data_IF_270974002737
#
_entry.id   IF_270974002737
#
_cell.length_a   1.000
_cell.length_b   1.000
_cell.length_c   1.000
_cell.angle_alpha   90.00
_cell.angle_beta   90.00
_cell.angle_gamma   90.00
#
_symmetry.space_group_name_H-M   'P 1'
#
loop_
_entity.id
_entity.type
_entity.pdbx_description
1 polymer ?
#
# COMPACT_ATOMS: atom_id res chain seq x y z
N UNK A 1 8.99 7.00 39.58
CA UNK A 1 8.41 7.42 38.22
C UNK A 1 9.19 7.36 37.01
N UNK A 2 9.01 6.23 36.60
CA UNK A 2 10.10 5.77 35.24
C UNK A 2 9.12 6.83 34.29
N UNK A 3 9.85 8.07 33.62
CA UNK A 3 9.22 8.69 32.53
C UNK A 3 9.31 7.38 31.19
N UNK A 4 7.85 7.46 30.94
CA UNK A 4 7.80 6.53 29.67
C UNK A 4 8.74 7.36 28.71
N UNK A 5 9.95 6.37 28.09
CA UNK A 5 10.33 7.18 26.56
C UNK A 5 9.74 7.53 25.88
N UNK A 6 9.45 8.84 25.38
CA UNK A 6 8.24 9.38 24.41
C UNK A 6 9.17 9.15 23.12
N UNK A 7 8.49 7.35 22.32
CA UNK A 7 9.02 7.72 21.29
C UNK A 7 8.71 8.77 19.89
N UNK A 8 9.48 9.14 18.97
CA UNK A 8 9.12 10.30 18.11
C UNK A 8 9.99 10.50 16.92
N UNK A 9 9.92 11.04 16.01
CA UNK A 9 10.84 11.62 15.11
C UNK A 9 12.39 11.36 15.32
N UNK A 10 13.09 10.96 14.44
CA UNK A 10 14.53 10.18 14.77
C UNK A 10 15.12 9.71 13.79
N UNK A 11 16.46 10.12 13.60
CA UNK A 11 17.36 9.30 12.67
C UNK A 11 17.46 7.67 13.30
N UNK A 12 16.55 6.62 12.13
CA UNK A 12 17.36 5.46 12.33
C UNK A 12 17.69 4.52 11.62
N UNK A 13 18.30 3.61 11.83
CA UNK A 13 19.47 2.64 10.45
C UNK A 13 18.32 1.79 9.94
N UNK A 14 18.03 1.36 9.17
CA UNK A 14 17.10 -0.11 8.47
C UNK A 14 18.32 -0.47 6.81
N UNK A 15 18.33 -1.75 6.83
CA UNK A 15 19.40 -2.12 5.72
C UNK A 15 18.18 -1.70 4.73
N UNK A 16 16.91 -1.59 4.42
CA UNK A 16 16.38 -0.91 3.06
C UNK A 16 15.83 0.43 3.31
N UNK A 17 15.87 0.96 1.91
CA UNK A 17 14.73 1.72 2.07
C UNK A 17 13.78 2.11 3.08
N UNK A 18 13.11 3.29 3.99
CA UNK A 18 12.18 3.51 4.52
C UNK A 18 11.30 4.45 5.06
N UNK A 19 10.40 4.69 4.84
CA UNK A 19 9.41 6.03 4.29
C UNK A 19 8.06 5.87 5.81
N UNK A 20 7.25 6.92 5.58
CA UNK A 20 6.35 6.99 6.55
C UNK A 20 4.99 7.24 6.04
N UNK A 21 3.37 6.87 5.96
CA UNK A 21 2.50 7.52 5.35
C UNK A 21 2.01 8.76 6.09
N UNK A 22 1.98 10.09 5.19
CA UNK A 22 1.99 11.23 5.42
C UNK A 22 0.59 11.68 4.74
N UNK A 23 -0.10 13.24 4.87
CA UNK A 23 -0.73 14.05 4.39
C UNK A 23 -0.38 15.08 4.26
N UNK A 24 -0.90 15.66 2.88
CA UNK A 24 -0.43 17.05 2.51
C UNK A 24 0.07 18.43 4.04
N UNK A 25 -0.74 17.86 5.08
CA UNK A 25 -0.44 18.90 6.31
C UNK A 25 0.47 18.85 7.07
N UNK A 26 0.90 17.15 7.40
CA UNK A 26 1.56 17.48 8.26
C UNK A 26 3.01 16.39 7.47
N UNK A 27 3.46 15.78 6.35
CA UNK A 27 4.25 15.27 5.75
C UNK A 27 5.63 16.15 6.21
N UNK A 28 5.75 17.59 6.09
CA UNK A 28 6.81 18.17 6.20
C UNK A 28 7.31 18.28 8.08
N UNK A 29 6.29 18.27 8.89
CA UNK A 29 6.36 18.30 10.41
C UNK A 29 6.87 16.83 10.72
N UNK A 30 6.16 15.94 10.15
CA UNK A 30 6.83 14.59 10.52
C UNK A 30 8.36 14.21 10.10
N UNK A 31 8.49 14.28 8.65
CA UNK A 31 9.65 13.93 8.10
C UNK A 31 10.99 15.11 8.55
N UNK A 32 10.62 16.02 9.01
CA UNK A 32 12.00 17.15 8.93
C UNK A 32 12.88 16.75 9.97
N UNK A 33 12.63 15.68 11.08
CA UNK A 33 13.14 15.95 12.43
C UNK A 33 14.30 13.64 12.28
N UNK A 34 14.27 13.40 10.90
CA UNK A 34 14.12 12.13 10.04
C UNK A 34 15.56 12.25 8.92
N UNK A 35 16.11 10.25 8.78
CA UNK A 35 16.91 10.15 8.15
C UNK A 35 16.19 9.53 6.94
N UNK A 36 14.87 9.50 6.70
CA UNK A 36 13.33 8.71 6.06
C UNK A 36 14.09 8.76 4.49
N UNK A 37 13.73 8.02 3.90
CA UNK A 37 14.07 7.66 2.35
C UNK A 37 12.90 8.54 1.27
N UNK A 38 11.76 8.26 2.31
CA UNK A 38 10.56 8.83 1.36
C UNK A 38 9.55 8.95 2.37
N UNK A 39 8.39 9.50 1.97
CA UNK A 39 6.42 9.61 2.20
C UNK A 39 5.99 8.82 1.01
N UNK A 40 4.81 8.30 2.03
CA UNK A 40 4.12 8.08 1.19
C UNK A 40 2.87 9.00 1.51
N UNK A 41 1.99 9.48 0.58
CA UNK A 41 1.18 10.53 0.49
C UNK A 41 -0.34 9.59 0.67
N UNK A 42 -0.86 9.57 1.50
CA UNK A 42 -2.12 8.33 1.84
C UNK A 42 -3.41 9.79 1.33
N UNK A 43 -3.81 9.74 0.20
CA UNK A 43 -4.71 10.45 -0.79
C UNK A 43 -5.81 9.89 -0.21
N UNK A 44 -7.02 11.39 0.23
CA UNK A 44 -8.66 11.34 0.28
C UNK A 44 -8.83 11.78 -1.40
N UNK A 45 -10.15 11.65 -1.49
CA UNK A 45 -10.52 11.95 -3.12
C UNK A 45 -10.75 13.62 -2.95
N UNK A 46 -11.00 14.08 -1.84
CA UNK A 46 -11.06 15.83 -1.59
C UNK A 46 -9.28 16.18 -2.35
N UNK A 47 -8.16 15.36 -1.71
CA UNK A 47 -6.72 15.62 -1.71
C UNK A 47 -6.75 15.98 -3.24
N UNK A 48 -7.48 15.33 -4.09
CA UNK A 48 -7.09 15.53 -5.65
C UNK A 48 -7.70 16.50 -6.23
N UNK A 49 -8.39 17.73 -5.23
CA UNK A 49 -8.94 18.64 -6.07
C UNK A 49 -8.15 19.96 -5.40
N UNK A 50 -7.32 19.85 -4.35
CA UNK A 50 -6.29 20.84 -3.54
C UNK A 50 -5.17 21.60 -4.52
N UNK A 51 -4.61 22.72 -4.26
CA UNK A 51 -3.54 23.34 -4.59
C UNK A 51 -2.65 23.30 -4.11
N UNK A 52 -1.62 21.96 -4.36
CA UNK A 52 -0.61 21.48 -3.82
C UNK A 52 0.39 21.82 -3.83
N UNK A 53 0.49 23.43 -4.65
CA UNK A 53 1.62 24.43 -4.20
C UNK A 53 1.63 25.33 -2.91
N UNK A 54 0.65 25.19 -2.29
CA UNK A 54 0.51 25.67 -0.91
C UNK A 54 1.69 24.83 0.06
N UNK A 55 1.17 23.43 -0.15
CA UNK A 55 2.07 22.56 0.92
C UNK A 55 3.41 22.42 0.41
N UNK A 56 3.91 22.89 -0.59
CA UNK A 56 5.60 22.57 -1.15
C UNK A 56 6.25 23.81 -1.36
N UNK A 57 6.79 24.41 -0.35
CA UNK A 57 7.28 25.82 -0.26
C UNK A 57 8.68 25.96 -0.81
N UNK A 58 9.33 24.05 -0.83
CA UNK A 58 10.77 24.10 -0.89
C UNK A 58 10.78 22.44 -1.35
N UNK A 59 12.10 22.10 -2.18
CA UNK A 59 11.88 21.28 -2.75
C UNK A 59 12.71 19.85 -1.70
N UNK A 60 11.96 18.62 -1.45
CA UNK A 60 12.45 18.16 -0.27
C UNK A 60 13.73 17.27 -0.85
N UNK A 61 14.53 16.66 0.17
CA UNK A 61 15.88 15.87 -0.05
C UNK A 61 15.22 14.79 -0.45
N UNK A 62 14.42 14.44 0.42
CA UNK A 62 13.48 12.44 0.13
C UNK A 62 12.57 12.25 -1.05
N UNK A 63 12.05 11.36 -1.43
CA UNK A 63 11.43 11.19 -2.21
C UNK A 63 10.01 10.38 -1.79
N UNK A 64 9.11 9.94 -2.56
CA UNK A 64 7.73 9.70 -2.03
C UNK A 64 6.80 8.70 -2.74
N UNK A 65 5.82 8.05 -2.74
CA UNK A 65 5.00 7.03 -2.82
C UNK A 65 3.59 7.94 -3.10
N UNK A 66 2.75 7.33 -3.64
CA UNK A 66 1.29 8.11 -2.93
C UNK A 66 0.05 6.97 -3.39
N UNK A 67 -0.52 6.70 -2.09
CA UNK A 67 -1.41 5.46 -2.22
C UNK A 67 -2.82 6.04 -2.77
N UNK A 68 -3.30 5.53 -3.89
CA UNK A 68 -4.45 5.80 -4.33
C UNK A 68 -5.94 5.97 -3.04
N UNK A 69 -6.60 6.72 -3.20
CA UNK A 69 -7.55 6.37 -2.42
C UNK A 69 -9.10 5.18 -2.62
N UNK A 70 -9.57 4.74 -1.60
CA UNK A 70 -10.37 3.55 -2.18
C UNK A 70 -12.07 4.56 -2.00
N UNK A 71 -11.98 5.30 -1.45
CA UNK A 71 -13.47 6.01 -1.35
C UNK A 71 -13.27 7.37 -2.44
N UNK A 72 -14.09 7.41 -3.13
CA UNK A 72 -14.38 8.71 -4.04
C UNK A 72 -15.85 9.21 -3.75
N UNK A 73 -16.67 10.28 -4.31
CA UNK A 73 -17.66 11.04 -4.06
C UNK A 73 -18.90 9.93 -4.10
N UNK A 74 -20.13 10.25 -4.02
CA UNK A 74 -21.22 9.43 -3.89
C UNK A 74 -21.06 8.05 -4.20
N UNK A 75 -20.12 7.81 -2.66
CA UNK A 75 -19.92 6.27 -1.94
C UNK A 75 -19.47 5.42 -3.05
N UNK A 76 -18.31 6.02 -4.25
CA UNK A 76 -17.85 5.16 -5.25
C UNK A 76 -16.50 4.58 -4.60
N UNK A 77 -16.58 3.21 -4.65
CA UNK A 77 -15.37 2.32 -4.38
C UNK A 77 -14.90 1.96 -5.72
N UNK A 78 -13.42 2.66 -5.52
CA UNK A 78 -12.55 1.64 -6.92
C UNK A 78 -12.94 0.71 -7.31
N UNK A 79 -13.01 0.09 -7.97
CA UNK A 79 -13.13 -1.15 -9.06
C UNK A 79 -12.72 -1.23 -10.39
N UNK A 80 -11.83 -1.53 -10.35
CA UNK A 80 -10.91 -1.47 -12.12
C UNK A 80 -11.23 -2.58 -12.72
N UNK A 81 -11.92 -3.85 -12.24
CA UNK A 81 -12.55 -4.82 -12.83
C UNK A 81 -14.12 -5.11 -12.43
N UNK A 82 -14.98 -4.05 -12.20
CA UNK A 82 -16.50 -3.96 -11.99
C UNK A 82 -16.82 -4.53 -13.67
N UNK A 83 -17.92 -5.49 -13.74
CA UNK A 83 -18.85 -6.01 -14.33
C UNK A 83 -19.51 -4.84 -14.72
N UNK A 84 -20.02 -3.95 -14.14
CA UNK A 84 -20.63 -2.87 -14.56
C UNK A 84 -19.52 -1.51 -15.52
N UNK A 85 -20.05 -1.65 -16.76
CA UNK A 85 -19.39 -1.01 -17.25
C UNK A 85 -18.96 0.71 -16.96
N UNK A 86 -19.96 1.11 -16.79
CA UNK A 86 -20.29 2.68 -16.43
C UNK A 86 -19.57 2.88 -15.08
N UNK A 87 -19.56 1.53 -14.21
CA UNK A 87 -18.83 1.88 -12.88
C UNK A 87 -17.57 1.52 -13.20
N UNK A 88 -17.21 1.11 -13.29
CA UNK A 88 -15.41 0.67 -14.00
C UNK A 88 -14.80 1.79 -14.78
N UNK A 89 -15.46 2.12 -15.48
CA UNK A 89 -15.28 3.97 -16.30
C UNK A 89 -15.04 5.06 -15.78
N UNK A 90 -16.10 5.00 -14.39
CA UNK A 90 -15.61 5.80 -13.46
C UNK A 90 -14.58 5.49 -12.88
N UNK A 91 -13.94 4.61 -12.39
CA UNK A 91 -12.88 4.17 -11.59
C UNK A 91 -11.70 4.81 -12.61
N UNK A 92 -11.84 4.01 -13.70
CA UNK A 92 -10.70 4.77 -14.27
C UNK A 92 -10.14 6.07 -14.93
N UNK A 93 -11.36 6.87 -14.80
CA UNK A 93 -11.08 7.83 -14.70
C UNK A 93 -10.79 8.98 -13.37
N UNK A 94 -11.29 8.27 -12.17
CA UNK A 94 -10.82 8.36 -10.48
C UNK A 94 -9.60 8.30 -10.56
N UNK A 95 -8.69 7.34 -11.39
CA UNK A 95 -7.49 7.19 -11.05
C UNK A 95 -6.39 7.67 -11.88
N UNK A 96 -7.24 7.68 -13.27
CA UNK A 96 -6.33 9.12 -13.94
C UNK A 96 -6.12 10.21 -13.31
N UNK A 97 -7.27 10.73 -12.50
CA UNK A 97 -6.88 11.79 -11.60
C UNK A 97 -5.78 11.86 -11.09
N UNK A 98 -5.51 10.96 -10.23
CA UNK A 98 -4.66 10.36 -9.04
C UNK A 98 -3.23 10.58 -10.02
N UNK A 99 -3.32 9.85 -11.30
CA UNK A 99 -2.09 9.61 -11.43
C UNK A 99 -1.49 11.17 -11.85
N UNK A 100 -2.42 12.01 -12.55
CA UNK A 100 -2.13 13.40 -12.88
C UNK A 100 -1.76 14.01 -11.58
N UNK A 101 -2.43 14.27 -10.80
CA UNK A 101 -1.36 14.34 -9.23
C UNK A 101 -0.39 14.04 -9.00
N UNK A 102 -0.45 12.70 -9.08
CA UNK A 102 1.20 12.20 -8.48
C UNK A 102 2.04 13.50 -9.54
N UNK A 103 1.26 13.12 -10.73
CA UNK A 103 2.77 13.68 -11.86
C UNK A 103 2.99 14.81 -11.33
N UNK A 104 1.94 15.57 -10.89
CA UNK A 104 1.78 17.20 -10.23
C UNK A 104 3.09 17.29 -9.11
N UNK A 105 2.92 16.29 -8.05
CA UNK A 105 3.85 16.10 -6.88
C UNK A 105 5.54 16.11 -7.08
N UNK A 106 5.38 15.07 -8.31
CA UNK A 106 6.52 14.44 -8.86
C UNK A 106 7.57 16.02 -9.18
N UNK A 107 6.93 17.39 -9.26
CA UNK A 107 7.55 18.41 -9.36
C UNK A 107 8.39 18.77 -8.56
N UNK A 108 7.70 18.36 -7.24
CA UNK A 108 8.47 19.26 -5.68
C UNK A 108 9.46 18.03 -5.69
N UNK A 109 9.39 16.71 -6.03
CA UNK A 109 10.07 15.83 -5.00
C UNK A 109 11.18 15.24 -6.83
N UNK A 110 12.44 16.09 -7.04
CA UNK A 110 13.46 16.00 -7.56
C UNK A 110 14.04 14.30 -7.41
N UNK A 111 13.88 13.75 -6.00
CA UNK A 111 14.77 12.51 -5.62
C UNK A 111 13.94 11.16 -6.40
N UNK A 112 12.58 11.53 -6.63
CA UNK A 112 11.60 10.80 -7.32
C UNK A 112 12.07 10.61 -8.59
N UNK A 113 12.21 9.18 -9.43
CA UNK A 113 12.50 9.48 -10.86
C UNK A 113 10.83 9.18 -11.45
N UNK A 114 10.39 8.00 -11.11
CA UNK A 114 9.02 7.15 -11.51
C UNK A 114 8.51 7.20 -9.92
N UNK A 115 7.64 7.77 -9.49
CA UNK A 115 6.70 7.52 -8.58
C UNK A 115 5.75 6.06 -8.64
N UNK A 116 5.85 5.61 -7.21
CA UNK A 116 4.98 4.80 -7.17
C UNK A 116 3.64 4.62 -6.98
N UNK A 117 2.07 4.53 -7.58
CA UNK A 117 0.91 4.80 -6.92
C UNK A 117 0.60 3.58 -6.29
N UNK A 118 0.60 3.44 -5.13
CA UNK A 118 -0.25 1.97 -4.59
C UNK A 118 -1.78 2.08 -4.86
N UNK A 119 -2.16 0.77 -5.32
CA UNK A 119 -3.67 0.78 -5.60
C UNK A 119 -4.16 -0.46 -5.34
N UNK A 120 -5.73 -0.11 -4.44
CA UNK A 120 -6.51 -1.41 -4.32
C UNK A 120 -7.54 -1.56 -5.42
N UNK A 121 -6.89 -2.26 -6.21
CA UNK A 121 -7.48 -2.37 -8.02
C UNK A 121 -8.95 -2.69 -8.16
N UNK A 122 -9.53 -3.76 -6.78
CA UNK A 122 -10.99 -4.23 -6.85
C UNK A 122 -10.82 -5.37 -6.94
N UNK A 123 -11.93 -5.78 -7.42
CA UNK A 123 -12.46 -7.59 -7.45
C UNK A 123 -13.05 -8.49 -6.35
N UNK A 124 -14.26 -7.48 -5.59
CA UNK A 124 -14.33 -8.02 -4.41
C UNK A 124 -16.15 -8.71 -5.22
N UNK A 125 -16.71 -9.41 -4.78
CA UNK A 125 -18.07 -10.38 -4.12
C UNK A 125 -18.51 -10.26 -3.30
N UNK A 126 -20.18 -9.93 -3.23
CA UNK A 126 -20.71 -9.90 -2.19
C UNK A 126 -21.30 -11.43 -1.27
N UNK A 127 -21.57 -12.33 -2.07
CA UNK A 127 -22.52 -13.31 -1.72
C UNK A 127 -21.40 -14.51 -1.44
N UNK A 128 -20.30 -14.79 -2.23
CA UNK A 128 -19.48 -15.81 -2.35
C UNK A 128 -18.32 -15.14 -2.59
N UNK A 129 -16.76 -16.04 -2.91
CA UNK A 129 -15.74 -15.95 -3.32
C UNK A 129 -16.08 -15.97 -4.68
N UNK A 130 -15.35 -15.39 -5.83
CA UNK A 130 -15.35 -16.06 -7.20
C UNK A 130 -14.71 -17.15 -7.60
N UNK A 131 -15.03 -18.11 -8.38
CA UNK A 131 -14.12 -19.06 -8.85
C UNK A 131 -12.86 -18.72 -9.89
N UNK A 132 -12.54 -19.29 -9.64
CA UNK A 132 -10.69 -19.03 -11.03
C UNK A 132 -11.24 -18.71 -12.22
N UNK A 133 -12.10 -19.24 -12.94
CA UNK A 133 -12.48 -18.74 -14.27
C UNK A 133 -12.95 -17.11 -13.84
N UNK A 134 -13.73 -17.32 -13.27
CA UNK A 134 -14.55 -15.77 -13.09
C UNK A 134 -13.30 -14.65 -12.16
N UNK A 135 -12.46 -15.19 -11.53
CA UNK A 135 -11.03 -14.48 -11.16
C UNK A 135 -10.47 -14.07 -12.63
N UNK A 136 -10.12 -15.58 -13.56
CA UNK A 136 -9.19 -14.82 -14.33
C UNK A 136 -9.59 -13.79 -15.44
N UNK A 137 -11.04 -13.70 -15.27
CA UNK A 137 -12.00 -12.64 -16.44
C UNK A 137 -11.72 -11.21 -14.93
N UNK A 138 -11.95 -11.07 -14.43
CA UNK A 138 -11.34 -9.94 -13.44
C UNK A 138 -10.17 -9.74 -13.43
N UNK A 139 -8.74 -10.28 -13.56
CA UNK A 139 -7.67 -9.83 -14.30
C UNK A 139 -7.44 -9.41 -15.39
N UNK A 140 -8.16 -9.55 -16.41
CA UNK A 140 -8.27 -9.13 -17.78
C UNK A 140 -9.23 -7.67 -18.13
N UNK A 141 -9.88 -7.63 -17.27
CA UNK A 141 -10.27 -6.27 -16.87
C UNK A 141 -9.76 -5.53 -16.43
N UNK A 142 -8.95 -5.89 -15.03
CA UNK A 142 -7.83 -4.72 -14.71
C UNK A 142 -6.72 -4.25 -15.60
N UNK A 143 -6.50 -5.68 -16.72
CA UNK A 143 -5.36 -5.24 -17.70
C UNK A 143 -6.11 -4.47 -18.41
N UNK A 144 -7.41 -4.40 -19.21
CA UNK A 144 -8.23 -3.74 -19.84
C UNK A 144 -8.68 -2.08 -19.13
N UNK A 145 -8.81 -1.93 -18.49
CA UNK A 145 -8.66 -0.77 -17.33
C UNK A 145 -7.38 -0.41 -17.36
N UNK A 146 -6.31 -0.35 -17.23
CA UNK A 146 -4.79 -0.24 -17.29
C UNK A 146 -4.36 0.22 -18.53
N UNK A 147 -4.46 -0.36 -19.73
CA UNK A 147 -4.56 -0.25 -21.13
C UNK A 147 -5.46 1.27 -21.40
N UNK A 148 -6.44 1.38 -20.99
CA UNK A 148 -6.87 2.60 -21.25
C UNK A 148 -6.37 4.26 -20.04
N UNK A 149 -5.50 3.57 -19.61
CA UNK A 149 -4.96 5.08 -18.48
C UNK A 149 -3.58 5.43 -18.98
N UNK A 150 -3.10 6.37 -18.92
CA UNK A 150 -2.03 7.53 -19.21
C UNK A 150 -0.55 7.28 -18.05
N UNK A 151 -0.20 5.86 -18.26
CA UNK A 151 0.93 5.82 -17.25
C UNK A 151 2.24 6.06 -17.23
N UNK A 152 2.61 7.57 -18.33
CA UNK A 152 3.64 8.04 -18.31
C UNK A 152 4.24 8.55 -17.40
N UNK A 153 5.49 8.48 -16.61
CA UNK A 153 6.23 9.00 -15.46
C UNK A 153 5.38 8.48 -14.12
N UNK A 154 5.04 7.56 -14.13
CA UNK A 154 4.26 7.01 -12.65
C UNK A 154 4.20 5.30 -12.79
N UNK A 155 4.52 4.59 -12.13
CA UNK A 155 4.01 3.11 -11.89
C UNK A 155 3.24 2.93 -11.06
N UNK A 156 1.94 1.84 -11.56
CA UNK A 156 1.09 1.42 -10.67
C UNK A 156 1.51 -0.01 -10.10
N UNK A 157 0.99 0.15 -9.02
CA UNK A 157 1.33 -1.12 -8.05
C UNK A 157 -0.17 -1.77 -7.56
N UNK A 158 -0.57 -2.59 -7.99
CA UNK A 158 -1.67 -3.20 -7.48
C UNK A 158 -1.26 -4.14 -6.00
N UNK A 159 -1.65 -3.37 -5.11
CA UNK A 159 -1.66 -3.72 -3.43
C UNK A 159 -2.67 -4.83 -3.36
N UNK A 160 -1.51 -6.28 -2.57
CA UNK A 160 -2.20 -7.32 -2.01
C UNK A 160 -3.21 -7.09 -1.01
N UNK A 161 -4.29 -7.91 -1.14
CA UNK A 161 -5.60 -7.51 0.11
C UNK A 161 -5.87 -8.90 0.68
N UNK A 162 -6.85 -8.43 1.72
CA UNK A 162 -7.35 -8.92 2.65
C UNK A 162 -8.48 -9.79 2.58
N UNK A 163 -9.24 -10.98 3.12
CA UNK A 163 -10.07 -11.45 2.41
C UNK A 163 -11.18 -11.27 2.38
N UNK A 164 -11.63 -10.16 3.60
CA UNK A 164 -12.52 -9.34 4.23
C UNK A 164 -12.37 -8.02 4.09
N UNK A 165 -11.88 -7.01 3.15
CA UNK A 165 -11.85 -5.37 3.12
C UNK A 165 -12.67 -5.30 4.21
N UNK A 166 -12.00 -4.20 5.16
CA UNK A 166 -12.70 -3.44 6.29
C UNK A 166 -13.44 -2.67 5.83
N UNK A 167 -12.91 -1.33 4.65
CA UNK A 167 -13.86 -0.79 4.01
C UNK A 167 -15.22 -1.27 4.39
N UNK A 168 -15.41 -2.40 3.55
CA UNK A 168 -16.99 -2.95 3.40
C UNK A 168 -17.52 -3.81 4.53
N UNK A 169 -16.25 -3.10 6.06
CA UNK A 169 -17.74 -3.69 7.37
C UNK A 169 -17.49 -5.13 7.24
N UNK A 170 -16.69 -5.85 6.60
CA UNK A 170 -16.08 -6.97 6.76
C UNK A 170 -17.27 -7.97 5.74
N UNK A 171 -18.24 -7.37 4.75
CA UNK A 171 -19.13 -7.68 4.49
C UNK A 171 -18.95 -8.47 2.73
N UNK A 172 -18.00 -7.96 2.31
CA UNK A 172 -17.71 -9.03 0.94
C UNK A 172 -16.36 -9.10 1.12
N UNK A 173 -16.29 -10.11 -0.33
CA UNK A 173 -15.21 -10.93 -0.55
C UNK A 173 -13.98 -10.27 -1.39
N UNK A 174 -12.91 -10.41 -0.80
CA UNK A 174 -11.84 -10.26 -2.39
C UNK A 174 -11.23 -11.21 -2.23
N UNK A 175 -11.24 -11.08 -4.42
CA UNK A 175 -10.95 -12.13 -4.99
C UNK A 175 -9.50 -12.51 -6.12
N UNK A 176 -8.95 -10.98 -6.01
CA UNK A 176 -7.89 -10.34 -6.62
C UNK A 176 -6.45 -10.11 -5.75
N UNK A 177 -5.46 -10.21 -6.31
CA UNK A 177 -4.56 -9.78 -5.49
C UNK A 177 -4.28 -10.08 -4.10
N UNK A 178 -4.96 -11.85 -4.02
CA UNK A 178 -4.87 -12.16 -3.09
C UNK A 178 -4.26 -13.83 -3.08
N UNK A 179 -4.60 -14.32 -3.77
CA UNK A 179 -3.98 -15.64 -3.97
C UNK A 179 -2.60 -15.31 -4.13
N UNK A 180 -1.45 -15.90 -3.69
CA UNK A 180 0.18 -15.49 -4.22
C UNK A 180 0.74 -15.68 -5.46
N UNK A 181 0.06 -17.09 -6.14
CA UNK A 181 0.42 -17.42 -7.80
C UNK A 181 -0.61 -16.99 -8.22
N UNK A 182 -1.36 -16.78 -8.46
CA UNK A 182 -2.32 -15.80 -9.26
C UNK A 182 -1.40 -14.37 -9.24
N UNK A 183 -1.05 -13.96 -7.70
CA UNK A 183 -0.56 -12.14 -8.08
C UNK A 183 0.96 -12.37 -8.83
N UNK A 184 1.49 -13.58 -8.34
CA UNK A 184 3.01 -13.76 -9.18
C UNK A 184 2.80 -14.11 -10.88
N UNK A 185 1.92 -14.93 -10.86
CA UNK A 185 1.66 -14.57 -12.29
C UNK A 185 1.05 -13.16 -13.40
N UNK A 186 0.45 -12.74 -12.63
CA UNK A 186 0.04 -11.42 -13.11
C UNK A 186 1.13 -11.00 -13.33
N UNK A 187 2.12 -10.34 -12.44
CA UNK A 187 3.03 -9.29 -12.39
C UNK A 187 4.25 -10.25 -13.66
N UNK A 188 4.34 -11.36 -13.23
CA UNK A 188 5.35 -11.81 -14.50
C UNK A 188 4.92 -11.97 -15.97
N UNK A 189 3.64 -12.47 -16.18
CA UNK A 189 2.85 -11.91 -17.58
C UNK A 189 2.52 -10.48 -18.47
N UNK A 190 2.48 -9.73 -17.44
CA UNK A 190 2.19 -8.50 -17.92
C UNK A 190 3.19 -7.47 -17.40
N UNK A 191 4.44 -7.30 -16.77
CA UNK A 191 5.13 -6.67 -16.41
C UNK A 191 4.49 -5.79 -15.35
N UNK A 192 3.59 -5.58 -14.31
CA UNK A 192 3.56 -5.30 -12.86
C UNK A 192 4.03 -5.74 -12.03
N UNK A 193 4.63 -4.47 -10.60
CA UNK A 193 4.84 -5.26 -10.11
C UNK A 193 3.70 -4.62 -8.58
N UNK A 194 3.56 -5.48 -7.70
CA UNK A 194 2.71 -5.29 -6.21
C UNK A 194 3.51 -4.23 -4.74
N UNK A 195 2.54 -3.79 -4.52
CA UNK A 195 2.72 -3.45 -2.51
C UNK A 195 2.13 -4.53 -2.28
N UNK A 196 3.41 -5.20 -1.75
CA UNK A 196 2.79 -6.47 -0.50
C UNK A 196 2.69 -5.91 0.52
N UNK A 197 1.40 -5.96 1.07
CA UNK A 197 1.11 -5.36 2.16
C UNK A 197 1.29 -6.97 3.47
N UNK A 198 1.72 -6.96 4.50
CA UNK A 198 2.35 -8.06 5.04
C UNK A 198 0.86 -8.41 6.17
N UNK A 199 0.11 -7.30 6.40
CA UNK A 199 -1.28 -7.62 7.12
C UNK A 199 -2.05 -8.34 6.40
N UNK A 200 -2.56 -7.38 5.23
CA UNK A 200 -3.57 -8.06 4.57
C UNK A 200 -3.12 -9.51 3.74
N UNK A 201 -1.88 -10.10 3.63
CA UNK A 201 -1.05 -11.13 3.01
C UNK A 201 -1.32 -12.14 4.07
N UNK A 202 -1.11 -11.57 5.61
CA UNK A 202 -1.29 -12.76 6.71
C UNK A 202 -2.21 -13.04 7.05
N UNK A 203 -3.69 -12.11 7.13
CA UNK A 203 -5.34 -12.70 7.14
C UNK A 203 -5.60 -13.49 6.02
N UNK A 204 -4.87 -13.13 5.01
CA UNK A 204 -5.62 -14.40 3.91
C UNK A 204 -5.17 -15.17 4.28
N UNK A 205 -3.69 -15.51 4.66
CA UNK A 205 -3.01 -17.28 4.97
C UNK A 205 -3.53 -17.57 6.02
N UNK A 206 -4.07 -16.53 6.96
CA UNK A 206 -4.75 -17.36 8.34
C UNK A 206 -6.00 -18.16 8.12
N UNK A 207 -6.51 -17.13 7.04
CA UNK A 207 -7.94 -17.88 7.27
C UNK A 207 -8.07 -19.18 5.61
N UNK A 208 -7.53 -19.02 4.94
CA UNK A 208 -7.11 -20.02 3.89
C UNK A 208 -6.01 -21.21 4.13
N UNK A 209 -5.49 -20.72 5.26
CA UNK A 209 -4.46 -22.22 6.03
C UNK A 209 -3.39 -22.12 4.81
N UNK A 210 -3.23 -21.35 4.27
CA UNK A 210 -1.90 -20.78 3.50
C UNK A 210 -0.64 -20.54 4.15
N UNK A 211 0.84 -21.46 3.92
CA UNK A 211 1.56 -20.55 4.92
C UNK A 211 2.32 -19.80 4.09
N UNK A 212 2.27 -18.36 5.51
CA UNK A 212 2.75 -17.30 5.24
C UNK A 212 4.47 -17.23 4.21
N UNK A 213 4.83 -18.05 5.07
CA UNK A 213 6.57 -18.29 4.69
C UNK A 213 6.29 -18.18 2.95
N UNK A 214 5.62 -19.07 1.90
CA UNK A 214 5.40 -19.32 1.07
C UNK A 214 5.35 -18.44 0.22
N UNK A 215 4.18 -17.56 1.03
CA UNK A 215 3.35 -16.36 0.47
C UNK A 215 4.46 -15.54 0.00
N UNK A 216 5.23 -14.81 1.19
CA UNK A 216 6.18 -14.21 1.15
C UNK A 216 7.48 -14.65 0.00
N UNK A 217 8.01 -15.69 -0.28
CA UNK A 217 8.72 -16.21 -1.20
C UNK A 217 8.32 -15.91 -2.50
N UNK A 218 6.78 -16.39 -2.79
CA UNK A 218 6.53 -15.84 -4.13
C UNK A 218 6.01 -14.64 -4.12
N UNK A 219 5.47 -13.76 -3.83
CA UNK A 219 5.34 -12.63 -3.74
C UNK A 219 6.31 -11.29 -3.98
N UNK A 220 7.30 -11.37 -2.52
CA UNK A 220 8.48 -10.56 -2.73
C UNK A 220 9.05 -10.32 -3.82
N UNK A 221 9.67 -11.32 -4.49
CA UNK A 221 10.34 -10.91 -5.91
C UNK A 221 9.56 -10.28 -6.62
N UNK A 222 8.15 -10.00 -6.69
CA UNK A 222 7.48 -9.13 -7.74
C UNK A 222 6.77 -7.93 -6.78
N UNK A 223 7.53 -7.58 -5.65
CA UNK A 223 7.32 -5.96 -5.03
C UNK A 223 8.38 -5.03 -5.51
N UNK A 224 7.52 -4.08 -5.12
CA UNK A 224 7.89 -2.39 -5.62
C UNK A 224 8.06 -1.54 -3.97
N UNK A 225 7.20 -2.29 -3.48
CA UNK A 225 7.36 -1.53 -1.98
C UNK A 225 6.50 -2.40 -1.23
N UNK A 226 6.99 -2.38 0.35
CA UNK A 226 6.11 -2.77 1.22
C UNK A 226 5.42 -2.32 2.20
N UNK A 227 4.10 -2.69 2.69
CA UNK A 227 3.31 -2.23 3.82
C UNK A 227 3.67 -2.99 4.58
N UNK A 228 4.11 -2.54 5.56
CA UNK A 228 4.62 -3.75 6.94
C UNK A 228 4.46 -2.99 8.44
N UNK A 229 3.00 -3.80 8.75
CA UNK A 229 1.90 -4.08 9.92
C UNK A 229 1.77 -5.57 10.39
N UNK A 230 1.40 -5.46 11.33
CA UNK A 230 1.48 -6.93 12.06
C UNK A 230 -0.29 -6.96 11.82
N UNK A 231 -0.86 -8.59 11.98
CA UNK A 231 -2.10 -8.79 12.22
C UNK A 231 -2.33 -10.48 12.93
N UNK A 232 -3.61 -10.39 13.52
CA UNK A 232 -4.15 -11.43 13.98
C UNK A 232 -5.36 -12.39 13.58
N UNK A 233 -4.98 -13.49 13.47
CA UNK A 233 -6.34 -14.32 13.07
C UNK A 233 -6.93 -14.27 11.85
N UNK A 234 -8.03 -13.46 11.64
CA UNK A 234 -8.96 -13.66 9.97
C UNK A 234 -9.11 -11.78 10.26
N UNK A 235 -9.18 -10.88 11.33
CA UNK A 235 -9.83 -9.65 11.96
C UNK A 235 -9.31 -8.53 12.09
N UNK A 236 -7.96 -9.49 12.76
CA UNK A 236 -6.85 -8.19 13.34
C UNK A 236 -5.89 -7.92 12.38
N UNK A 237 -6.67 -6.93 11.17
CA UNK A 237 -5.81 -5.96 10.54
C UNK A 237 -5.20 -4.87 11.51
N UNK A 238 -3.88 -4.30 11.01
CA UNK A 238 -3.44 -2.83 10.71
C UNK A 238 -2.79 -2.87 12.51
N UNK A 239 -2.51 -3.97 13.02
CA UNK A 239 -2.08 -3.87 14.27
C UNK A 239 -0.54 -3.25 14.83
N UNK A 240 -0.11 -2.88 15.51
CA UNK A 240 1.06 -2.51 15.74
C UNK A 240 2.10 -3.79 15.80
N UNK A 241 3.42 -3.55 15.30
CA UNK A 241 4.52 -4.10 15.28
C UNK A 241 5.05 -5.22 16.52
N UNK A 242 4.41 -6.40 16.51
CA UNK A 242 4.57 -7.42 17.56
C UNK A 242 3.31 -7.96 18.70
N UNK A 243 2.35 -7.14 17.72
CA UNK A 243 1.27 -6.88 18.72
C UNK A 243 0.36 -8.00 18.16
N UNK A 244 0.92 -9.28 16.88
CA UNK A 244 -0.04 -10.01 16.19
C UNK A 244 0.78 -11.18 15.95
N UNK A 245 0.31 -11.73 15.09
CA UNK A 245 1.54 -13.58 14.48
C UNK A 245 2.55 -13.14 13.61
N UNK A 246 2.34 -12.17 12.89
CA UNK A 246 3.60 -11.83 12.34
C UNK A 246 5.46 -12.39 12.90
N UNK A 247 6.12 -12.83 12.61
CA UNK A 247 7.14 -12.95 13.01
C UNK A 247 8.22 -11.91 12.18
N UNK A 248 8.46 -10.68 12.55
CA UNK A 248 9.65 -10.14 11.47
C UNK A 248 10.69 -10.43 11.78
N UNK A 249 11.39 -11.10 12.17
CA UNK A 249 12.77 -11.47 12.18
C UNK A 249 12.74 -12.65 10.86
N UNK A 250 12.31 -13.33 10.74
CA UNK A 250 12.07 -14.13 9.78
C UNK A 250 11.41 -13.71 8.30
N UNK A 251 10.06 -12.53 8.96
CA UNK A 251 10.26 -12.01 7.45
C UNK A 251 11.09 -11.22 6.70
N UNK A 252 11.97 -10.23 7.53
CA UNK A 252 12.89 -9.25 7.33
C UNK A 252 14.28 -10.33 6.77
N UNK A 253 14.57 -11.63 7.06
CA UNK A 253 15.64 -12.55 6.74
C UNK A 253 14.81 -12.75 4.39
N UNK A 254 13.65 -12.99 4.92
CA UNK A 254 13.11 -13.36 3.49
C UNK A 254 13.16 -12.02 2.48
N UNK A 255 12.87 -11.20 3.44
CA UNK A 255 12.64 -9.76 2.50
C UNK A 255 14.40 -9.89 1.89
N UNK A 256 15.07 -9.78 2.84
CA UNK A 256 16.60 -9.73 2.29
C UNK A 256 17.44 -10.70 1.05
N UNK A 257 16.31 -11.57 1.30
CA UNK A 257 17.13 -12.64 -0.05
C UNK A 257 16.19 -12.45 -1.46
N UNK A 258 14.74 -12.51 -0.61
CA UNK A 258 13.66 -12.23 -2.48
C UNK A 258 14.25 -10.97 -2.74
N UNK A 259 13.93 -9.88 -1.97
CA UNK A 259 13.04 -8.70 -2.65
C UNK A 259 14.56 -7.63 -1.85
N UNK A 260 15.74 -7.94 -1.87
CA UNK A 260 16.68 -6.98 -1.36
C UNK A 260 16.76 -5.29 -2.17
N UNK A 261 17.11 -4.47 -1.40
CA UNK A 261 16.88 -2.97 -1.37
C UNK A 261 15.21 -2.48 -1.65
N UNK A 262 14.32 -3.13 -1.59
CA UNK A 262 12.67 -2.72 -1.91
C UNK A 262 12.62 -1.91 -0.89
N UNK A 263 11.92 -0.62 -0.50
CA UNK A 263 11.24 -0.38 0.29
C UNK A 263 9.91 -0.19 1.00
N UNK A 264 10.03 0.17 2.65
CA UNK A 264 9.21 -0.17 3.05
C UNK A 264 8.29 1.29 4.06
N UNK A 265 7.27 0.83 4.32
CA UNK A 265 6.59 2.11 5.07
C UNK A 265 5.25 1.10 6.73
N UNK A 266 6.13 1.82 7.92
CA UNK A 266 4.95 1.15 8.43
C UNK A 266 3.25 1.32 8.70
N UNK A 267 2.24 0.90 8.35
CA UNK A 267 1.29 1.07 7.99
C UNK A 267 0.30 0.60 9.40
N UNK A 268 0.57 0.88 10.68
CA UNK A 268 -0.39 0.72 11.86
C UNK A 268 -1.65 1.65 11.75
N UNK A 269 -2.83 0.79 12.02
CA UNK A 269 -3.92 1.65 12.16
C UNK A 269 -3.91 2.63 13.44
N UNK A 270 -4.48 3.85 12.50
CA UNK A 270 -4.39 4.99 13.52
C UNK A 270 -2.66 5.59 13.62
N UNK A 271 -1.75 5.35 13.55
CA UNK A 271 -0.23 5.78 13.30
C UNK A 271 -0.17 7.13 13.65
N UNK A 272 -1.34 7.75 12.59
CA UNK A 272 -0.94 9.14 12.54
C UNK A 272 -1.15 10.24 13.88
N UNK A 273 -2.21 9.82 14.62
CA UNK A 273 -2.61 10.20 15.84
C UNK A 273 -0.83 10.40 16.63
N UNK A 274 -1.19 11.23 17.62
CA UNK A 274 -0.14 12.01 18.33
C UNK A 274 0.99 12.38 17.72
N UNK A 275 0.76 12.69 16.81
CA UNK A 275 2.37 12.99 15.76
C UNK A 275 2.74 11.84 14.99
N UNK A 276 2.06 11.55 14.75
CA UNK A 276 2.67 9.81 14.18
C UNK A 276 3.50 9.09 15.22
N UNK A 277 2.73 9.22 16.32
CA UNK A 277 3.27 8.05 17.89
C UNK A 277 3.25 6.80 16.96
N UNK A 278 2.21 6.20 16.46
CA UNK A 278 2.30 4.63 16.07
C UNK A 278 3.10 4.39 14.95
N UNK A 279 3.36 5.22 13.99
CA UNK A 279 4.50 4.82 13.12
C UNK A 279 5.97 4.59 13.89
N UNK A 280 6.35 5.94 14.87
CA UNK A 280 7.46 6.09 15.36
C UNK A 280 7.40 4.62 16.00
N UNK A 281 6.90 4.63 17.17
CA UNK A 281 6.64 2.91 17.39
C UNK A 281 7.30 1.92 16.84
N UNK A 282 6.46 1.52 15.18
CA UNK A 282 6.59 0.42 14.69
C UNK A 282 7.66 0.49 14.04
N UNK A 283 8.27 1.40 13.60
CA UNK A 283 9.97 1.83 12.95
C UNK A 283 10.65 1.30 14.28
N UNK A 284 10.63 1.98 15.40
CA UNK A 284 11.76 1.76 16.50
C UNK A 284 11.75 0.37 16.88
N UNK A 285 10.54 -0.22 16.45
CA UNK A 285 10.45 -1.92 16.93
C UNK A 285 11.42 -2.80 15.55
N UNK A 286 11.52 -1.96 14.86
CA UNK A 286 11.47 -2.91 13.13
C UNK A 286 13.10 -2.15 13.08
N UNK A 287 13.78 -1.66 13.70
CA UNK A 287 15.15 -0.73 13.41
C UNK A 287 16.34 -1.33 13.00
N UNK A 288 15.95 -2.80 13.54
CA UNK A 288 17.70 -3.79 12.92
C UNK A 288 16.56 -4.12 12.03
N UNK A 289 15.94 -4.05 11.54
CA UNK A 289 15.17 -4.99 10.07
C UNK A 289 15.58 -4.53 8.62
#
# INVERSE_FOLDING_TARGET
DLEAVKVGPRNYSFKRPAGIPVRYHDWEKLSASTNLNFVEFHLGYKDLEEDIQKFFSKSPSLGFTVHCPELFSNDHILDLCSPDKKYRARSINELQKVIEVTRNLNKFFPKTGKPLIVVNAGGHSQDAPLVVSERQNRYELILDSFSKLDQEGVELIPQTMPPFPWHFGGQRFQNLFMDPQETAEFCKNNGYRVCLDISHSKLACNHYKWSFKKFVETVAPYSALFHIVDAAGVDGEGLQIGDGDVDFTLLGEQLDEFAPNIGFIPETWQGHKNDGEGFWIALDRLEKW
#
